data_IF_644911810129
#
_entry.id   IF_644911810129
#
_cell.length_a   1.000
_cell.length_b   1.000
_cell.length_c   1.000
_cell.angle_alpha   90.00
_cell.angle_beta   90.00
_cell.angle_gamma   90.00
#
_symmetry.space_group_name_H-M   'P 1'
#
loop_
_entity.id
_entity.type
_entity.pdbx_description
1 polymer ?
#
# COMPACT_ATOMS: atom_id res chain seq x y z
N UNK A 1 -9.24 25.78 16.20
CA UNK A 1 -8.34 25.85 17.26
C UNK A 1 -9.22 25.63 18.20
N UNK A 2 -9.48 26.86 18.42
CA UNK A 2 -10.07 27.21 19.84
C UNK A 2 -10.45 26.25 20.36
N UNK A 3 -11.65 25.31 19.52
CA UNK A 3 -12.64 24.01 20.36
C UNK A 3 -11.62 23.21 20.96
N UNK A 4 -10.48 22.72 19.99
CA UNK A 4 -9.22 21.60 20.13
C UNK A 4 -8.19 22.62 21.36
N UNK A 5 -8.09 23.47 22.25
CA UNK A 5 -7.71 24.02 23.31
C UNK A 5 -8.96 24.13 24.11
N UNK A 6 -9.64 24.02 23.84
CA UNK A 6 -10.88 24.07 25.31
C UNK A 6 -10.89 22.20 25.46
N UNK A 7 -10.48 21.51 23.99
CA UNK A 7 -11.11 20.38 24.92
C UNK A 7 -9.63 18.92 24.27
N UNK A 8 -9.50 18.57 25.30
CA UNK A 8 -8.03 17.86 25.26
C UNK A 8 -7.76 16.65 23.67
N UNK A 9 -9.08 17.27 22.77
CA UNK A 9 -9.06 16.44 21.42
C UNK A 9 -10.63 16.55 20.94
N UNK A 10 -11.04 16.56 19.73
CA UNK A 10 -12.47 16.05 19.26
C UNK A 10 -12.19 15.25 18.02
N UNK A 11 -13.50 14.79 17.34
CA UNK A 11 -13.39 14.04 16.43
C UNK A 11 -14.02 15.30 15.15
N UNK A 12 -13.62 14.80 13.72
CA UNK A 12 -14.03 14.97 12.76
C UNK A 12 -15.39 15.20 12.81
N UNK A 13 -16.50 14.16 12.77
CA UNK A 13 -17.62 14.04 13.08
C UNK A 13 -18.52 15.28 14.18
N UNK A 14 -17.01 15.45 15.45
CA UNK A 14 -17.77 16.30 16.36
C UNK A 14 -17.90 18.00 15.70
N UNK A 15 -16.58 17.67 15.12
CA UNK A 15 -16.38 18.86 14.68
C UNK A 15 -17.53 19.57 13.30
N UNK A 16 -17.79 18.56 12.43
CA UNK A 16 -18.90 18.27 11.31
C UNK A 16 -20.09 17.88 11.74
N UNK A 17 -20.91 18.20 12.42
CA UNK A 17 -21.95 16.51 12.81
C UNK A 17 -23.02 16.35 11.80
N UNK A 18 -22.99 17.66 10.54
CA UNK A 18 -24.06 17.41 9.41
C UNK A 18 -23.44 16.76 8.08
N UNK A 19 -22.11 16.53 8.04
CA UNK A 19 -21.52 15.99 7.14
C UNK A 19 -21.48 14.20 6.91
N UNK A 20 -22.11 13.74 5.86
CA UNK A 20 -22.13 12.16 5.55
C UNK A 20 -20.70 11.57 5.77
N UNK A 21 -19.95 11.57 4.39
CA UNK A 21 -18.32 11.02 4.83
C UNK A 21 -17.41 12.04 5.46
N UNK A 22 -17.22 11.70 6.38
CA UNK A 22 -16.90 12.71 7.54
C UNK A 22 -15.14 13.06 6.83
N UNK A 23 -14.42 11.70 6.64
CA UNK A 23 -13.13 11.91 6.74
C UNK A 23 -13.02 12.78 5.06
N UNK A 24 -13.93 13.00 3.64
CA UNK A 24 -13.94 13.58 2.85
C UNK A 24 -14.38 15.45 3.52
N UNK A 25 -15.03 15.66 4.36
CA UNK A 25 -15.47 16.98 4.84
C UNK A 25 -14.21 17.42 5.56
N UNK A 26 -13.47 16.51 6.53
CA UNK A 26 -12.24 16.93 7.00
C UNK A 26 -10.97 17.41 6.35
N UNK A 27 -11.15 16.28 4.55
CA UNK A 27 -10.07 17.01 3.59
C UNK A 27 -10.34 18.24 3.18
N UNK A 28 -11.82 18.26 2.68
CA UNK A 28 -12.10 19.73 2.13
C UNK A 28 -11.69 21.23 2.74
N UNK A 29 -11.96 20.66 4.30
CA UNK A 29 -11.60 21.90 5.37
C UNK A 29 -10.47 22.06 5.29
N UNK A 30 -9.34 21.02 5.62
CA UNK A 30 -7.81 21.13 5.50
C UNK A 30 -7.84 21.84 4.20
N UNK A 31 -7.98 21.81 2.90
CA UNK A 31 -7.72 22.52 1.38
C UNK A 31 -7.92 23.47 1.79
N UNK A 32 -9.64 23.95 2.52
CA UNK A 32 -9.73 25.31 2.62
C UNK A 32 -8.36 26.15 3.42
N UNK A 33 -8.46 25.70 4.37
CA UNK A 33 -6.99 26.18 4.94
C UNK A 33 -5.84 26.65 4.30
N UNK A 34 -5.29 25.38 3.92
CA UNK A 34 -4.06 25.43 3.23
C UNK A 34 -4.48 26.71 1.63
N UNK A 35 -5.25 27.01 1.03
CA UNK A 35 -6.11 27.64 0.41
C UNK A 35 -5.85 29.11 1.18
N UNK A 36 -6.21 29.26 2.57
CA UNK A 36 -6.25 30.69 2.87
C UNK A 36 -4.88 31.18 3.76
N UNK A 37 -3.87 30.22 3.49
CA UNK A 37 -2.61 30.09 4.17
C UNK A 37 -1.08 30.31 3.52
N UNK A 38 0.04 30.93 3.60
CA UNK A 38 1.05 30.49 3.14
C UNK A 38 1.67 29.63 3.37
N UNK A 39 2.97 29.09 2.91
CA UNK A 39 3.51 27.96 3.36
C UNK A 39 4.09 27.70 4.37
N UNK A 40 4.91 28.83 5.48
CA UNK A 40 4.99 28.44 6.52
C UNK A 40 4.27 28.59 7.39
N UNK A 41 2.58 29.72 7.12
CA UNK A 41 1.62 29.42 7.88
C UNK A 41 0.81 28.15 8.02
N UNK A 42 0.98 27.67 6.62
CA UNK A 42 0.39 26.15 6.67
C UNK A 42 1.14 25.19 7.39
N UNK A 43 2.86 25.51 7.15
CA UNK A 43 3.55 24.17 7.86
C UNK A 43 3.26 24.32 9.61
N UNK A 44 3.10 25.39 10.44
CA UNK A 44 3.10 26.02 11.71
C UNK A 44 1.32 25.37 11.82
N UNK A 45 0.43 25.70 11.09
CA UNK A 45 -0.77 24.92 11.47
C UNK A 45 -0.70 23.30 11.23
N UNK A 46 -0.27 22.82 10.55
CA UNK A 46 -0.06 21.20 10.48
C UNK A 46 0.87 20.56 11.40
N UNK A 47 1.86 21.33 11.37
CA UNK A 47 2.83 20.88 12.76
C UNK A 47 1.94 20.77 14.14
N UNK A 48 0.91 21.82 14.33
CA UNK A 48 0.46 21.53 15.80
C UNK A 48 -0.75 20.93 15.94
N UNK A 49 -1.01 19.77 14.62
CA UNK A 49 -2.10 19.02 15.23
C UNK A 49 -1.39 17.68 15.17
N UNK A 50 -2.69 17.27 15.95
CA UNK A 50 -1.94 15.70 15.66
C UNK A 50 -3.51 15.04 15.22
N UNK A 51 -3.29 13.90 14.42
CA UNK A 51 -4.58 13.38 13.50
C UNK A 51 -4.05 11.83 13.49
N UNK A 52 -5.18 11.35 13.98
CA UNK A 52 -5.68 9.77 13.84
C UNK A 52 -6.79 9.43 12.92
N UNK A 53 -6.47 8.39 11.96
CA UNK A 53 -7.57 7.68 11.30
C UNK A 53 -8.64 6.93 11.84
N UNK A 54 -9.64 6.93 12.39
CA UNK A 54 -10.24 6.19 12.97
C UNK A 54 -11.64 5.37 12.82
N UNK A 55 -12.31 4.53 13.00
CA UNK A 55 -13.47 4.20 13.07
C UNK A 55 -15.03 3.90 13.69
N UNK A 56 -15.99 4.45 13.79
CA UNK A 56 -17.19 4.81 14.16
C UNK A 56 -17.67 3.41 13.61
N UNK A 57 -17.91 2.10 14.26
CA UNK A 57 -18.50 0.81 13.64
C UNK A 57 -17.71 0.74 12.01
N UNK A 58 -18.72 1.37 11.37
CA UNK A 58 -18.34 0.91 9.58
C UNK A 58 -18.39 2.35 9.06
N UNK A 59 -18.47 3.24 9.94
CA UNK A 59 -18.06 5.08 8.86
C UNK A 59 -16.37 5.77 9.21
N UNK A 60 -16.39 5.81 8.56
CA UNK A 60 -14.48 7.05 9.05
C UNK A 60 -14.47 7.66 10.04
N UNK A 61 -14.06 7.82 10.58
CA UNK A 61 -13.67 8.88 11.37
C UNK A 61 -12.26 9.63 11.79
N UNK A 62 -12.14 10.99 12.13
CA UNK A 62 -10.78 11.06 12.50
C UNK A 62 -10.76 11.89 13.97
N UNK A 63 -10.29 11.64 14.65
CA UNK A 63 -9.46 12.28 15.98
C UNK A 63 -8.61 13.11 15.36
N UNK A 64 -8.55 14.41 16.11
CA UNK A 64 -7.94 15.66 15.53
C UNK A 64 -7.47 15.86 17.64
N UNK A 65 -6.23 16.51 17.48
CA UNK A 65 -5.98 16.76 18.96
C UNK A 65 -4.53 17.36 18.81
N UNK A 66 -4.58 18.71 19.76
CA UNK A 66 -2.83 20.09 19.62
C UNK A 66 -2.33 18.80 19.86
N UNK A 67 -1.05 18.69 18.57
CA UNK A 67 0.21 17.75 18.57
C UNK A 67 1.16 18.69 20.20
N UNK A 68 1.28 17.45 21.15
CA UNK A 68 2.54 18.15 22.11
C UNK A 68 3.68 16.88 21.96
N UNK A 69 4.56 17.64 22.05
CA UNK A 69 5.91 16.79 22.47
C UNK A 69 6.55 16.88 20.60
N UNK A 70 7.80 15.90 20.67
CA UNK A 70 8.30 15.81 19.22
C UNK A 70 7.46 15.38 18.26
N UNK A 71 7.34 15.98 16.55
CA UNK A 71 6.91 15.65 15.84
C UNK A 71 6.77 14.17 15.15
N UNK A 72 5.91 13.49 15.75
CA UNK A 72 5.72 11.79 15.53
C UNK A 72 5.25 11.60 14.14
N UNK A 73 6.28 10.46 13.51
CA UNK A 73 5.72 9.67 12.27
C UNK A 73 4.04 9.76 11.79
N UNK A 74 3.24 9.76 10.68
CA UNK A 74 1.95 9.50 10.66
C UNK A 74 1.85 7.96 11.03
N UNK A 75 0.46 8.00 11.12
CA UNK A 75 0.51 6.30 11.17
C UNK A 75 -0.46 5.52 9.99
N UNK A 76 0.24 4.58 9.26
CA UNK A 76 0.22 4.17 8.14
C UNK A 76 -1.62 4.37 7.86
N UNK A 77 -1.45 4.35 6.76
CA UNK A 77 -2.72 4.45 6.00
C UNK A 77 -3.06 3.53 5.53
N UNK A 78 -4.38 2.72 6.01
CA UNK A 78 -5.43 1.57 5.72
C UNK A 78 -5.85 2.54 4.67
N UNK A 79 -5.91 1.49 3.70
CA UNK A 79 -6.48 1.24 2.50
C UNK A 79 -8.09 0.74 2.73
N UNK A 80 -8.34 0.37 3.53
CA UNK A 80 -9.71 -0.12 3.63
C UNK A 80 -10.39 1.16 4.38
N UNK A 81 -10.12 1.48 5.21
CA UNK A 81 -9.92 3.45 5.65
C UNK A 81 -10.32 4.31 4.52
N UNK A 82 -8.86 4.50 3.60
CA UNK A 82 -8.91 5.26 2.56
C UNK A 82 -10.28 4.83 1.67
N UNK A 83 -10.38 4.26 1.23
CA UNK A 83 -11.20 3.39 -0.30
C UNK A 83 -12.81 3.40 0.47
N UNK A 84 -13.21 3.27 1.82
CA UNK A 84 -14.63 2.39 2.65
C UNK A 84 -14.39 1.19 2.55
N UNK A 85 -13.87 0.60 2.25
CA UNK A 85 -14.08 -0.53 1.47
C UNK A 85 -14.70 -2.00 2.74
N UNK A 86 -15.23 -2.76 2.43
CA UNK A 86 -15.79 -3.52 3.58
C UNK A 86 -14.71 -4.24 4.21
N UNK A 87 -14.81 -4.24 5.48
CA UNK A 87 -13.85 -4.81 6.16
C UNK A 87 -14.25 -6.56 6.22
N UNK A 88 -13.96 -7.67 5.07
CA UNK A 88 -14.11 -8.63 5.82
C UNK A 88 -13.21 -9.57 6.19
N UNK A 89 -12.93 -10.75 7.01
CA UNK A 89 -12.57 -11.54 7.66
C UNK A 89 -11.48 -12.45 7.11
N UNK A 90 -11.62 -12.53 5.40
CA UNK A 90 -10.92 -13.12 4.25
C UNK A 90 -10.16 -12.11 3.80
N UNK A 91 -9.33 -12.80 3.12
CA UNK A 91 -8.59 -11.99 1.75
C UNK A 91 -9.51 -11.67 0.71
N UNK A 92 -8.74 -10.31 0.71
CA UNK A 92 -9.65 -9.35 -0.41
C UNK A 92 -8.09 -8.83 -1.26
N UNK A 93 -8.45 -8.45 -2.35
CA UNK A 93 -7.66 -7.63 -3.20
C UNK A 93 -8.66 -7.20 -3.96
N UNK A 94 -8.15 -6.11 -4.29
CA UNK A 94 -9.16 -4.87 -5.59
C UNK A 94 -8.10 -3.94 -5.72
N UNK A 95 -8.57 -3.55 -7.21
CA UNK A 95 -7.94 -2.86 -7.59
C UNK A 95 -9.08 -1.26 -8.02
N UNK A 96 -8.74 -0.34 -8.31
CA UNK A 96 -9.15 0.83 -9.07
C UNK A 96 -8.02 1.19 -10.45
N UNK A 97 -8.82 1.80 -11.47
CA UNK A 97 -8.59 1.65 -12.72
C UNK A 97 -7.74 3.67 -12.99
N UNK A 98 -7.48 3.97 -11.82
CA UNK A 98 -7.49 5.66 -11.90
C UNK A 98 -6.10 5.60 -11.47
N UNK A 99 -5.29 4.98 -11.50
CA UNK A 99 -4.02 5.21 -10.85
C UNK A 99 -3.18 6.36 -11.50
N UNK A 100 -3.34 6.59 -12.71
CA UNK A 100 -2.82 7.70 -13.63
C UNK A 100 -3.77 8.86 -13.17
N UNK A 101 -4.88 9.02 -12.43
CA UNK A 101 -5.03 10.25 -12.07
C UNK A 101 -4.31 11.01 -10.73
N UNK A 102 -3.96 9.89 -10.18
CA UNK A 102 -3.45 10.16 -8.51
C UNK A 102 -2.02 11.23 -8.58
N UNK A 103 -1.13 11.01 -9.57
CA UNK A 103 -0.12 11.72 -9.67
C UNK A 103 -0.45 13.04 -10.37
N UNK A 104 -1.33 13.18 -11.51
CA UNK A 104 -1.83 14.29 -12.22
C UNK A 104 -2.88 15.30 -11.34
N UNK A 105 -3.17 14.75 -10.64
CA UNK A 105 -4.18 15.50 -9.76
C UNK A 105 -3.09 15.79 -8.47
N UNK A 106 -1.82 15.57 -8.18
CA UNK A 106 -0.82 15.96 -7.31
C UNK A 106 0.21 17.15 -8.77
N UNK A 107 0.13 16.78 -9.94
CA UNK A 107 0.62 18.05 -11.03
C UNK A 107 0.09 19.07 -11.05
N UNK A 108 -1.39 18.74 -11.13
CA UNK A 108 -2.58 19.71 -11.20
C UNK A 108 -2.00 20.75 -10.36
N UNK A 109 -1.85 20.14 -8.73
CA UNK A 109 -1.74 21.12 -7.74
C UNK A 109 -0.78 21.74 -7.10
N UNK A 110 -0.04 21.74 -8.25
CA UNK A 110 1.54 22.20 -7.77
C UNK A 110 2.13 22.22 -6.59
N UNK A 111 1.87 21.86 -5.63
CA UNK A 111 2.29 22.23 -4.19
C UNK A 111 3.61 21.44 -3.82
N UNK A 112 4.56 22.71 -3.17
CA UNK A 112 5.75 21.67 -2.87
C UNK A 112 5.85 20.11 -2.38
N UNK A 113 4.97 20.20 -1.47
CA UNK A 113 5.31 18.72 -0.61
C UNK A 113 4.46 17.67 -1.85
N UNK A 114 3.70 18.13 -2.84
CA UNK A 114 3.26 16.93 -3.41
C UNK A 114 4.11 16.85 -4.47
N UNK A 115 5.17 17.55 -5.21
CA UNK A 115 5.93 17.69 -6.33
C UNK A 115 7.34 17.05 -5.59
N UNK A 116 7.75 17.00 -4.56
CA UNK A 116 8.57 16.53 -3.61
C UNK A 116 8.64 14.98 -4.06
N UNK A 117 7.19 14.65 -3.22
CA UNK A 117 6.57 13.02 -3.13
C UNK A 117 6.97 12.53 -4.75
N UNK A 118 5.99 13.23 -5.45
CA UNK A 118 5.99 13.16 -7.30
C UNK A 118 7.72 13.03 -7.79
N UNK A 119 8.65 13.92 -7.50
CA UNK A 119 9.93 13.29 -8.00
C UNK A 119 10.20 12.24 -7.43
N UNK A 120 9.88 11.75 -6.48
CA UNK A 120 10.63 10.44 -5.91
C UNK A 120 10.00 9.49 -6.38
N UNK A 121 8.81 9.68 -6.52
CA UNK A 121 7.85 8.50 -6.80
C UNK A 121 7.53 8.18 -8.53
N UNK A 122 7.88 9.02 -9.14
CA UNK A 122 7.59 9.18 -10.59
C UNK A 122 8.05 8.17 -11.19
N UNK A 123 9.30 7.02 -10.89
CA UNK A 123 9.90 6.29 -11.72
C UNK A 123 8.85 4.92 -11.42
N UNK A 124 8.09 4.47 -10.22
CA UNK A 124 7.40 3.71 -9.60
C UNK A 124 6.11 4.00 -10.70
N UNK A 125 5.11 5.03 -10.53
CA UNK A 125 4.29 5.38 -11.32
C UNK A 125 4.41 5.30 -13.16
N UNK A 126 5.62 5.46 -13.25
CA UNK A 126 5.63 5.23 -14.92
C UNK A 126 5.90 3.67 -15.04
N UNK A 127 6.41 3.15 -14.20
CA UNK A 127 7.31 1.89 -14.70
C UNK A 127 6.15 0.44 -14.02
N UNK A 128 5.08 0.44 -13.02
CA UNK A 128 4.49 -0.12 -12.31
C UNK A 128 3.17 0.42 -11.80
N UNK A 129 2.51 1.75 -12.09
CA UNK A 129 1.22 2.64 -11.57
C UNK A 129 0.15 1.49 -11.30
N UNK A 130 -0.29 0.46 -12.12
CA UNK A 130 -1.43 0.03 -11.32
C UNK A 130 -0.99 -0.72 -10.03
N UNK A 131 -0.17 -0.86 -9.05
CA UNK A 131 0.54 -1.21 -8.32
C UNK A 131 -0.03 -0.24 -7.04
N UNK A 132 -0.16 0.95 -7.74
CA UNK A 132 0.04 2.22 -6.28
C UNK A 132 -1.75 1.82 -6.24
N UNK A 133 -2.56 1.48 -7.28
CA UNK A 133 -4.17 1.28 -6.86
C UNK A 133 -4.36 -0.20 -6.64
N UNK A 134 -3.71 -0.81 -6.88
CA UNK A 134 -4.07 -2.35 -6.43
C UNK A 134 -3.47 -2.65 -4.67
N UNK A 135 -4.64 -3.44 -4.48
CA UNK A 135 -4.90 -3.17 -2.59
C UNK A 135 -5.13 -4.84 -2.20
N UNK A 136 -4.41 -5.14 -1.64
CA UNK A 136 -4.32 -6.38 -0.65
C UNK A 136 -4.53 -5.77 1.05
N UNK A 137 -5.62 -6.93 1.32
CA UNK A 137 -5.61 -7.12 2.64
C UNK A 137 -6.41 -8.73 3.49
N UNK A 138 -6.28 -8.66 4.58
CA UNK A 138 -7.20 -9.65 5.16
C UNK A 138 -6.91 -10.20 6.83
N UNK A 139 -8.09 -10.50 7.68
CA UNK A 139 -7.80 -10.99 8.94
C UNK A 139 -7.84 -9.62 9.52
N UNK A 140 -6.79 -9.06 10.58
CA UNK A 140 -7.37 -7.39 11.51
C UNK A 140 -6.22 -6.37 11.20
N UNK A 141 -5.13 -6.90 9.90
CA UNK A 141 -4.16 -5.69 9.60
C UNK A 141 -4.70 -4.53 8.57
N UNK A 142 -4.16 -3.90 8.69
CA UNK A 142 -4.13 -2.53 7.60
C UNK A 142 -3.83 -3.03 6.13
N UNK A 143 -4.94 -2.91 5.20
CA UNK A 143 -5.17 -2.69 4.13
C UNK A 143 -3.76 -2.44 3.16
N UNK A 144 -2.92 -2.47 1.92
CA UNK A 144 -2.04 -2.01 1.47
C UNK A 144 -2.13 -2.47 0.21
N UNK A 145 -1.16 -1.29 -0.53
CA UNK A 145 -0.84 -1.43 -1.87
C UNK A 145 -0.18 -2.65 -2.46
N UNK A 146 -0.17 -3.06 -3.46
CA UNK A 146 0.91 -3.95 -3.79
C UNK A 146 2.57 -3.54 -3.81
N UNK A 147 2.58 -2.16 -4.18
CA UNK A 147 3.48 -0.85 -4.47
C UNK A 147 4.01 -0.97 -2.87
N UNK A 148 3.17 -0.65 -2.00
CA UNK A 148 3.78 -0.79 -0.89
C UNK A 148 4.40 -2.08 -0.11
N UNK A 149 3.68 -2.95 -0.38
CA UNK A 149 4.11 -4.36 -0.19
C UNK A 149 5.49 -4.69 -1.11
N UNK A 150 5.63 -4.10 -1.73
CA UNK A 150 7.20 -4.44 -2.88
C UNK A 150 7.88 -3.57 -2.49
N UNK A 151 7.61 -2.34 -2.41
CA UNK A 151 8.59 -1.28 -1.98
C UNK A 151 9.15 -1.71 -0.40
N UNK A 152 8.07 -2.28 0.49
CA UNK A 152 8.87 -2.74 1.79
C UNK A 152 9.69 -4.03 1.52
N UNK A 153 9.09 -4.85 0.95
CA UNK A 153 9.90 -6.14 0.50
C UNK A 153 11.50 -5.61 -0.38
N UNK A 154 11.46 -4.56 -1.48
CA UNK A 154 12.58 -4.51 -1.49
C UNK A 154 13.85 -3.88 -0.51
N UNK A 155 13.49 -2.63 -0.26
CA UNK A 155 13.78 -1.72 1.21
C UNK A 155 14.21 -2.20 2.18
N UNK A 156 13.20 -3.08 3.20
CA UNK A 156 13.38 -3.66 3.95
C UNK A 156 13.88 -5.09 4.17
N UNK A 157 13.52 -5.38 3.47
CA UNK A 157 13.86 -7.68 3.05
C UNK A 157 14.86 -7.65 3.75
N UNK A 158 16.09 -7.57 3.76
CA UNK A 158 17.04 -7.76 4.65
C UNK A 158 17.32 -7.50 5.72
N UNK A 159 16.18 -7.14 6.46
CA UNK A 159 16.29 -7.38 7.62
C UNK A 159 14.68 -7.72 8.53
N UNK A 160 13.52 -7.90 7.16
CA UNK A 160 12.70 -8.20 8.38
C UNK A 160 12.42 -10.22 8.45
N UNK A 161 11.71 -10.66 9.44
CA UNK A 161 12.07 -11.90 9.41
C UNK A 161 11.23 -12.97 8.18
N UNK A 162 11.11 -14.48 8.18
CA UNK A 162 10.83 -15.41 6.76
C UNK A 162 9.45 -14.94 7.10
N UNK A 163 8.60 -14.99 8.29
CA UNK A 163 7.02 -14.67 8.07
C UNK A 163 6.52 -13.66 7.55
N UNK A 164 7.37 -13.09 7.97
CA UNK A 164 6.71 -11.24 7.14
C UNK A 164 7.46 -11.42 5.67
N UNK A 165 8.47 -12.11 5.20
CA UNK A 165 8.63 -11.68 3.90
C UNK A 165 7.50 -12.57 3.47
N UNK A 166 7.42 -14.07 3.64
CA UNK A 166 6.07 -14.99 3.12
C UNK A 166 5.06 -14.08 3.17
N UNK A 167 4.87 -12.92 4.02
CA UNK A 167 3.32 -12.72 4.05
C UNK A 167 3.21 -11.14 3.29
N UNK A 168 4.39 -10.41 2.63
CA UNK A 168 4.34 -9.63 1.18
C UNK A 168 4.39 -10.45 0.17
N UNK A 169 4.83 -11.77 0.02
CA UNK A 169 4.51 -12.48 -1.07
C UNK A 169 3.62 -12.30 -1.42
N UNK A 170 2.46 -13.58 -0.20
CA UNK A 170 1.47 -14.04 -0.33
C UNK A 170 0.10 -12.38 -0.85
N UNK A 171 0.41 -10.93 -0.48
CA UNK A 171 -0.16 -10.03 -0.57
C UNK A 171 0.06 -9.57 -2.17
N UNK A 172 1.72 -9.95 -2.22
CA UNK A 172 2.07 -9.64 -4.20
C UNK A 172 1.40 -10.38 -4.78
N UNK A 173 1.32 -11.81 -4.47
CA UNK A 173 0.58 -12.81 -5.43
C UNK A 173 -0.51 -12.36 -5.63
N UNK A 174 -1.26 -12.26 -4.34
CA UNK A 174 -2.84 -11.62 -4.37
C UNK A 174 -3.56 -11.20 -4.99
N UNK A 175 -2.32 -10.03 -5.28
CA UNK A 175 -2.73 -8.50 -5.98
C UNK A 175 -2.78 -9.26 -7.72
N UNK A 176 -1.46 -9.62 -7.91
CA UNK A 176 -1.90 -10.09 -9.56
C UNK A 176 -2.92 -10.77 -10.21
N UNK A 177 -3.91 -11.26 -10.05
CA UNK A 177 -4.93 -11.80 -10.36
C UNK A 177 -5.77 -10.52 -10.92
N UNK A 178 -5.93 -9.62 -10.23
CA UNK A 178 -6.85 -7.96 -10.15
C UNK A 178 -6.03 -7.30 -10.61
N UNK A 179 -4.82 -7.51 -11.45
CA UNK A 179 -3.99 -6.27 -11.89
C UNK A 179 -4.50 -6.44 -13.74
N UNK A 180 -4.60 -5.06 -13.65
CA UNK A 180 -4.47 -5.24 -15.37
C UNK A 180 -3.11 -3.90 -15.69
N UNK A 181 -2.14 -4.72 -16.07
CA UNK A 181 -0.94 -4.33 -16.73
C UNK A 181 -0.40 -4.55 -18.21
N UNK A 182 -0.18 -3.60 -18.55
CA UNK A 182 0.84 -3.79 -19.72
C UNK A 182 1.58 -4.75 -19.85
N UNK A 183 2.12 -5.35 -20.77
CA UNK A 183 3.49 -6.15 -20.97
C UNK A 183 4.76 -5.59 -20.28
N UNK A 184 5.24 -4.31 -20.87
CA UNK A 184 5.80 -3.82 -20.47
C UNK A 184 5.67 -3.35 -18.60
N UNK A 185 4.69 -3.00 -18.42
CA UNK A 185 4.48 -3.54 -16.68
C UNK A 185 5.29 -4.74 -15.85
N UNK A 186 4.52 -5.51 -16.78
CA UNK A 186 4.13 -6.81 -16.04
C UNK A 186 5.86 -7.59 -16.30
N UNK A 187 6.80 -7.67 -17.06
CA UNK A 187 8.13 -7.46 -17.52
C UNK A 187 9.13 -6.84 -16.69
N UNK A 188 8.61 -5.52 -16.47
CA UNK A 188 9.32 -4.69 -14.99
C UNK A 188 9.16 -5.24 -13.79
N UNK A 189 7.81 -5.81 -13.46
CA UNK A 189 7.46 -6.20 -11.98
C UNK A 189 8.12 -7.90 -12.49
N UNK A 190 7.89 -8.58 -13.24
CA UNK A 190 8.90 -9.47 -13.40
C UNK A 190 10.55 -9.42 -13.08
N UNK A 191 11.04 -8.56 -13.36
CA UNK A 191 12.26 -8.22 -12.99
C UNK A 191 12.62 -8.16 -11.61
N UNK A 192 12.00 -6.78 -11.39
CA UNK A 192 11.96 -6.62 -9.62
C UNK A 192 11.90 -8.05 -8.77
N UNK A 193 10.82 -8.62 -9.21
CA UNK A 193 10.80 -9.97 -7.99
C UNK A 193 11.46 -11.27 -8.43
N UNK A 194 11.89 -11.32 -9.86
CA UNK A 194 12.88 -12.19 -9.69
C UNK A 194 14.36 -11.89 -8.70
N UNK A 195 14.59 -10.86 -8.89
CA UNK A 195 15.69 -9.98 -8.00
C UNK A 195 15.42 -10.14 -6.42
N UNK A 196 14.47 -9.82 -6.03
CA UNK A 196 13.86 -10.51 -4.45
C UNK A 196 13.86 -11.70 -4.38
N UNK A 197 13.38 -12.43 -4.95
CA UNK A 197 13.39 -14.08 -4.66
C UNK A 197 14.36 -14.87 -4.59
N UNK A 198 15.36 -14.61 -5.56
CA UNK A 198 16.99 -14.44 -5.43
C UNK A 198 17.72 -14.63 -4.48
N UNK A 199 17.06 -13.31 -3.41
CA UNK A 199 17.81 -12.96 -2.28
C UNK A 199 17.28 -13.48 -1.55
N UNK A 200 15.88 -13.58 -1.64
CA UNK A 200 15.01 -14.09 -0.21
C UNK A 200 14.83 -15.58 -0.07
N UNK A 201 15.17 -16.50 -1.12
CA UNK A 201 14.85 -17.86 -1.48
C UNK A 201 15.92 -18.50 -0.15
N UNK A 202 17.28 -18.47 -0.32
CA UNK A 202 18.29 -18.85 0.66
C UNK A 202 17.80 -18.84 2.07
N UNK A 203 16.52 -17.77 2.43
CA UNK A 203 16.21 -17.97 4.16
C UNK A 203 15.05 -18.48 4.42
N UNK A 204 14.60 -18.87 3.41
CA UNK A 204 13.40 -19.74 3.19
C UNK A 204 13.25 -21.36 3.89
N UNK A 205 12.90 -22.15 4.65
CA UNK A 205 12.72 -23.64 4.53
C UNK A 205 12.02 -23.54 3.26
N UNK A 206 12.05 -25.25 2.82
CA UNK A 206 11.59 -25.82 2.20
C UNK A 206 10.58 -26.31 2.08
N UNK A 207 9.16 -25.66 2.87
CA UNK A 207 8.10 -25.26 2.68
C UNK A 207 7.35 -24.38 2.67
N UNK A 208 8.26 -23.04 2.80
CA UNK A 208 7.71 -21.31 2.86
C UNK A 208 8.26 -21.11 1.35
N UNK A 209 9.25 -22.02 0.87
CA UNK A 209 9.51 -21.95 -0.34
C UNK A 209 9.02 -22.56 -2.11
N UNK A 210 7.99 -23.70 -1.16
CA UNK A 210 6.60 -23.85 -2.14
C UNK A 210 5.71 -22.98 -2.04
N UNK A 211 5.47 -22.81 -0.96
CA UNK A 211 4.18 -21.73 -0.95
C UNK A 211 4.23 -20.47 -1.71
N UNK A 212 5.37 -19.42 -1.38
CA UNK A 212 6.02 -18.94 -2.31
C UNK A 212 5.46 -19.15 -3.05
N UNK A 213 6.07 -19.81 -3.91
CA UNK A 213 5.48 -20.41 -5.10
C UNK A 213 4.42 -19.97 -5.85
N UNK A 214 3.50 -21.35 -5.03
CA UNK A 214 2.28 -21.01 -5.03
C UNK A 214 1.46 -19.92 -5.51
N UNK A 215 2.07 -19.14 -4.48
CA UNK A 215 1.37 -17.36 -5.01
C UNK A 215 1.67 -16.52 -5.86
N UNK A 216 3.26 -16.79 -6.50
CA UNK A 216 3.43 -15.99 -7.41
C UNK A 216 3.67 -16.83 -8.67
N UNK A 217 3.23 -18.05 -8.89
CA UNK A 217 2.89 -19.08 -9.91
C UNK A 217 1.47 -19.20 -10.54
N UNK A 218 0.38 -19.27 -9.35
CA UNK A 218 -0.92 -19.47 -9.26
C UNK A 218 -1.64 -18.01 -9.86
N UNK A 219 -1.70 -17.79 -11.23
CA UNK A 219 -3.25 -17.10 -11.58
C UNK A 219 -2.40 -16.54 -12.61
N UNK A 220 -3.62 -16.55 -14.03
CA UNK A 220 -4.62 -15.60 -14.58
C UNK A 220 -3.78 -15.16 -15.82
N UNK A 221 -3.12 -14.74 -15.51
CA UNK A 221 -1.83 -13.09 -16.61
C UNK A 221 -0.61 -13.98 -17.06
N UNK A 222 -0.55 -15.23 -17.71
CA UNK A 222 0.27 -15.84 -18.34
C UNK A 222 1.40 -15.34 -18.72
N UNK A 223 1.56 -14.19 -18.51
CA UNK A 223 3.68 -13.71 -18.94
C UNK A 223 4.16 -13.87 -17.40
N UNK A 224 3.24 -13.50 -16.56
CA UNK A 224 4.22 -13.24 -14.99
C UNK A 224 4.58 -14.82 -14.78
N UNK A 225 3.79 -15.52 -14.34
CA UNK A 225 3.96 -16.93 -13.90
C UNK A 225 4.88 -17.16 -14.46
N UNK A 226 4.46 -17.39 -16.02
CA UNK A 226 5.80 -18.18 -16.95
C UNK A 226 7.32 -17.62 -17.09
N UNK A 227 7.10 -16.37 -16.85
CA UNK A 227 8.68 -15.44 -16.92
C UNK A 227 9.64 -16.43 -15.70
N UNK A 228 8.55 -16.62 -14.11
CA UNK A 228 8.96 -16.72 -12.81
C UNK A 228 9.65 -18.06 -13.09
N UNK A 229 8.48 -18.69 -13.57
CA UNK A 229 8.48 -20.05 -13.47
C UNK A 229 9.80 -20.31 -14.43
N UNK A 230 9.96 -20.31 -15.26
CA UNK A 230 11.14 -19.95 -16.04
C UNK A 230 12.49 -19.64 -15.65
N UNK A 231 13.00 -18.56 -15.10
CA UNK A 231 13.77 -17.84 -14.57
C UNK A 231 14.09 -19.15 -12.99
N UNK A 232 13.07 -20.05 -11.86
CA UNK A 232 13.91 -20.60 -11.14
C UNK A 232 13.73 -22.01 -11.58
N UNK A 233 13.20 -22.46 -12.80
CA UNK A 233 13.73 -23.85 -13.68
C UNK A 233 15.72 -23.69 -14.12
N UNK A 234 15.56 -22.52 -14.42
CA UNK A 234 17.04 -22.21 -14.70
C UNK A 234 17.74 -22.58 -13.45
N UNK A 235 17.76 -21.08 -12.81
CA UNK A 235 18.58 -20.64 -11.11
C UNK A 235 17.62 -21.42 -10.35
N UNK A 236 17.08 -21.67 -9.80
CA UNK A 236 16.56 -22.48 -8.59
C UNK A 236 16.02 -24.17 -9.26
N UNK A 237 16.71 -24.70 -9.88
CA UNK A 237 16.52 -26.37 -10.43
C UNK A 237 15.99 -27.06 -9.75
N UNK A 238 16.73 -27.27 -7.87
CA UNK A 238 16.40 -28.21 -7.54
C UNK A 238 14.69 -27.97 -6.52
N UNK A 239 14.33 -27.01 -6.25
CA UNK A 239 13.63 -26.11 -5.60
C UNK A 239 12.13 -26.54 -7.53
N UNK A 240 12.09 -25.92 -8.15
CA UNK A 240 11.79 -26.36 -9.29
C UNK A 240 11.19 -27.61 -9.73
N UNK A 241 12.11 -28.56 -9.17
CA UNK A 241 11.85 -29.88 -9.46
C UNK A 241 11.37 -31.09 -7.93
N UNK A 242 11.20 -30.00 -7.13
CA UNK A 242 10.96 -30.57 -5.73
C UNK A 242 8.91 -30.28 -5.88
N UNK A 243 8.82 -29.21 -6.35
CA UNK A 243 7.59 -28.45 -6.33
C UNK A 243 6.49 -29.36 -7.68
N UNK A 244 7.14 -29.27 -8.83
CA UNK A 244 6.51 -30.41 -9.73
C UNK A 244 6.17 -31.93 -8.92
N UNK A 245 7.30 -32.45 -8.55
CA UNK A 245 6.76 -33.70 -7.72
C UNK A 245 5.65 -33.53 -6.83
N UNK A 246 5.35 -32.70 -5.89
CA UNK A 246 4.65 -32.60 -5.02
C UNK A 246 3.39 -32.17 -5.72
N UNK A 247 3.07 -31.89 -7.07
CA UNK A 247 2.18 -31.31 -7.29
C UNK A 247 1.52 -32.62 -8.23
N UNK A 248 2.00 -33.71 -8.66
CA UNK A 248 2.08 -35.28 -9.48
C UNK A 248 1.40 -35.93 -8.32
N UNK A 249 1.73 -35.89 -7.19
CA UNK A 249 0.84 -36.41 -5.54
C UNK A 249 -0.02 -36.35 -5.19
N UNK A 250 -0.76 -35.44 -5.59
CA UNK A 250 -2.46 -34.92 -5.18
C UNK A 250 -3.41 -35.06 -6.51
#
# INVERSE_FOLDING_TARGET
MLALLLTDGATAGELFPSGGDVGSAWHRHALLWRSSLNEAEWTDLAISLRVRRTRQGRERDIEVAVQRGELAAPEPVDAYWLYRAPWEEGHTAWHRTYWNEIWHKMDVSAGTNDGVALQALRPLFDSLGPLVTTFSGGGTGPATSAAHDLLRLWLRGPELAAEEIMELYRRIGAAVPVLSLSTAAAQRLTLVLRALIDRDLPRLDPGQSAQLFGWVADDSSAVIPSLIVDHLRIHHRDLYNRLNHSNDDS
#
